data_IF_237979114118
#
_entry.id   IF_237979114118
#
_cell.length_a   1.000
_cell.length_b   1.000
_cell.length_c   1.000
_cell.angle_alpha   90.00
_cell.angle_beta   90.00
_cell.angle_gamma   90.00
#
_symmetry.space_group_name_H-M   'P 1'
#
loop_
_entity.id
_entity.type
_entity.pdbx_description
1 polymer ?
#
# COMPACT_ATOMS: atom_id res chain seq x y z
N UNK A 1 3.51 -0.33 -12.04
CA UNK A 1 2.53 -1.26 -11.80
C UNK A 1 2.82 -2.38 -12.98
N UNK A 2 2.63 -3.69 -13.11
CA UNK A 2 2.69 -4.67 -13.43
C UNK A 2 2.00 -5.67 -13.83
N UNK A 3 1.75 -6.26 -14.49
CA UNK A 3 0.58 -7.56 -14.53
C UNK A 3 1.26 -8.96 -14.61
N UNK A 4 1.33 -9.72 -13.68
CA UNK A 4 2.35 -11.09 -13.79
C UNK A 4 1.21 -12.30 -13.61
N UNK A 5 1.85 -13.21 -14.62
CA UNK A 5 0.97 -14.39 -14.42
C UNK A 5 1.61 -14.95 -13.27
N UNK A 6 0.62 -15.57 -12.54
CA UNK A 6 0.94 -16.58 -11.12
C UNK A 6 0.12 -18.24 -11.73
N UNK A 7 0.87 -18.95 -11.95
CA UNK A 7 0.29 -20.21 -12.86
C UNK A 7 -1.37 -19.76 -13.57
N UNK A 8 -2.35 -20.29 -13.48
CA UNK A 8 -3.21 -19.79 -14.33
C UNK A 8 -4.23 -18.26 -14.00
N UNK A 9 -3.59 -17.56 -13.13
CA UNK A 9 -4.06 -16.50 -12.70
C UNK A 9 -3.30 -15.16 -12.75
N UNK A 10 -4.05 -13.92 -13.01
CA UNK A 10 -3.38 -12.75 -13.54
C UNK A 10 -3.40 -11.93 -11.92
N UNK A 11 -2.29 -11.53 -11.90
CA UNK A 11 -1.34 -11.08 -9.85
C UNK A 11 -1.48 -9.08 -11.08
N UNK A 12 -2.15 -8.53 -10.29
CA UNK A 12 -2.04 -6.86 -10.41
C UNK A 12 -0.74 -6.21 -9.58
N UNK A 13 0.31 -5.81 -9.30
CA UNK A 13 1.33 -5.64 -8.97
C UNK A 13 1.29 -3.98 -9.03
N UNK A 14 1.19 -3.37 -7.91
CA UNK A 14 1.38 -2.13 -7.72
C UNK A 14 2.39 -1.43 -6.39
N UNK A 15 3.21 -1.11 -7.48
CA UNK A 15 4.68 -0.69 -6.47
C UNK A 15 4.39 0.61 -6.46
N UNK A 16 4.54 1.53 -5.31
CA UNK A 16 4.19 2.47 -4.45
C UNK A 16 5.45 2.62 -4.17
N UNK A 17 6.79 3.43 -4.18
CA UNK A 17 8.30 3.83 -3.99
C UNK A 17 8.18 5.27 -3.97
N UNK A 18 8.01 5.81 -2.47
CA UNK A 18 8.00 7.01 -2.39
C UNK A 18 9.59 7.48 -1.98
N UNK A 19 10.27 6.71 -1.69
CA UNK A 19 11.87 7.23 -1.32
C UNK A 19 12.88 7.05 -2.73
N UNK A 20 12.43 6.05 -3.58
CA UNK A 20 13.60 6.08 -4.58
C UNK A 20 12.70 7.44 -5.75
N UNK A 21 14.05 8.51 -5.56
CA UNK A 21 13.72 9.78 -5.85
C UNK A 21 14.25 9.91 -8.20
N UNK A 22 14.82 9.00 -8.37
CA UNK A 22 14.87 8.38 -9.66
C UNK A 22 13.45 7.51 -10.20
N UNK A 23 12.49 7.38 -9.23
CA UNK A 23 11.51 6.26 -9.34
C UNK A 23 10.08 7.24 -8.69
N UNK A 24 9.89 8.07 -9.46
CA UNK A 24 8.64 9.32 -9.28
C UNK A 24 7.05 8.05 -9.18
N UNK A 25 6.46 7.74 -8.28
CA UNK A 25 5.20 7.26 -9.15
C UNK A 25 4.77 8.60 -9.38
N UNK A 26 3.76 8.23 -10.95
CA UNK A 26 2.79 8.73 -11.80
C UNK A 26 1.80 8.05 -10.98
N UNK A 27 1.36 8.83 -9.75
CA UNK A 27 -0.26 8.56 -9.45
C UNK A 27 -1.36 9.03 -10.18
N UNK A 28 -1.14 9.82 -11.34
CA UNK A 28 -2.66 10.31 -12.03
C UNK A 28 -2.66 8.91 -12.98
N UNK A 29 -1.52 9.10 -14.14
CA UNK A 29 -1.11 7.58 -14.71
C UNK A 29 -2.19 6.45 -14.20
N UNK A 30 -1.40 5.71 -12.97
CA UNK A 30 -2.33 4.69 -12.07
C UNK A 30 -3.25 4.72 -11.86
N UNK A 31 -3.80 5.58 -11.54
CA UNK A 31 -5.44 5.80 -10.92
C UNK A 31 -6.58 6.23 -12.66
N UNK A 32 -5.93 6.50 -13.37
CA UNK A 32 -6.46 6.24 -14.68
C UNK A 32 -6.88 5.32 -15.37
N UNK A 33 -5.00 4.25 -15.12
CA UNK A 33 -4.95 3.03 -15.66
C UNK A 33 -5.76 1.83 -15.16
N UNK A 34 -5.78 1.54 -13.62
CA UNK A 34 -6.20 0.88 -12.80
C UNK A 34 -7.56 0.24 -12.49
N UNK A 35 -8.61 1.19 -13.70
CA UNK A 35 -10.07 0.81 -13.67
C UNK A 35 -10.30 0.03 -14.68
N UNK A 36 -8.95 0.16 -15.71
CA UNK A 36 -9.47 -1.14 -16.83
C UNK A 36 -8.77 -2.63 -16.33
N UNK A 37 -8.44 -2.96 -15.07
CA UNK A 37 -8.19 -4.24 -14.90
C UNK A 37 -8.96 -4.68 -14.14
N UNK A 38 -9.96 -3.85 -13.71
CA UNK A 38 -11.14 -4.11 -12.93
C UNK A 38 -12.02 -5.60 -13.09
N UNK A 39 -11.93 -6.18 -14.02
CA UNK A 39 -12.92 -7.12 -14.75
C UNK A 39 -11.92 -8.44 -14.70
N UNK A 40 -10.63 -8.34 -14.94
CA UNK A 40 -10.06 -9.50 -15.28
C UNK A 40 -9.41 -9.74 -14.23
N UNK A 41 -8.79 -8.70 -13.20
CA UNK A 41 -7.72 -9.18 -11.82
C UNK A 41 -7.92 -9.28 -11.00
N UNK A 42 -8.16 -10.29 -9.77
CA UNK A 42 -8.87 -10.69 -8.73
C UNK A 42 -8.22 -10.71 -7.76
N UNK A 43 -6.30 -10.77 -8.44
CA UNK A 43 -5.52 -11.14 -7.20
C UNK A 43 -4.58 -9.73 -7.47
N UNK A 44 -4.23 -8.66 -6.09
CA UNK A 44 -4.08 -7.43 -6.61
C UNK A 44 -2.41 -7.69 -5.09
N UNK A 45 -1.44 -7.34 -5.90
CA UNK A 45 -0.22 -7.43 -4.84
C UNK A 45 0.44 -5.48 -4.67
N UNK A 46 0.33 -5.03 -3.75
CA UNK A 46 0.83 -3.42 -2.98
C UNK A 46 2.02 -3.70 -2.52
N UNK A 47 2.99 -2.93 -2.92
CA UNK A 47 4.09 -2.64 -2.50
C UNK A 47 4.66 -1.26 -1.90
N UNK A 48 4.85 -0.70 -0.79
CA UNK A 48 4.63 0.12 -0.43
C UNK A 48 6.02 0.49 0.17
N UNK A 49 6.81 1.41 -0.25
CA UNK A 49 7.88 2.21 0.45
C UNK A 49 7.99 3.50 0.85
N UNK A 50 8.10 4.01 1.64
CA UNK A 50 7.56 5.16 2.74
C UNK A 50 8.86 5.85 3.11
N UNK A 51 9.36 6.79 2.99
CA UNK A 51 10.38 7.62 4.40
C UNK A 51 10.22 7.98 5.51
N UNK A 52 11.01 7.52 6.09
CA UNK A 52 10.63 7.77 7.28
C UNK A 52 10.11 9.10 8.09
N UNK A 53 10.30 9.93 7.37
CA UNK A 53 10.52 11.46 7.18
C UNK A 53 9.53 11.94 6.08
N UNK A 54 8.30 12.17 5.86
CA UNK A 54 8.19 13.40 4.40
C UNK A 54 8.75 14.41 4.15
N UNK A 55 9.38 14.81 2.98
CA UNK A 55 10.04 15.83 2.81
C UNK A 55 8.85 17.37 3.02
N UNK A 56 7.61 17.36 2.96
CA UNK A 56 6.66 18.10 3.77
C UNK A 56 5.37 17.70 3.92
N UNK A 57 4.68 18.38 4.99
CA UNK A 57 3.27 17.90 5.40
C UNK A 57 1.97 18.14 3.81
N UNK A 58 2.94 19.18 3.52
CA UNK A 58 2.05 19.05 2.07
C UNK A 58 2.19 17.91 0.64
N UNK A 59 3.63 17.53 0.59
CA UNK A 59 3.82 16.05 0.23
C UNK A 59 3.29 14.71 0.82
N UNK A 60 2.78 14.67 2.44
CA UNK A 60 2.63 13.93 2.97
C UNK A 60 0.92 13.80 2.56
N UNK A 61 0.06 15.30 2.91
CA UNK A 61 -1.07 14.96 2.46
C UNK A 61 -1.49 14.75 0.83
N UNK A 62 -0.89 14.87 0.02
CA UNK A 62 -1.32 14.44 -1.33
C UNK A 62 -0.90 12.94 -1.50
N UNK A 63 0.01 12.23 -0.87
CA UNK A 63 0.33 11.23 -0.98
C UNK A 63 -1.20 10.51 -0.38
N UNK A 64 -1.75 11.15 0.97
CA UNK A 64 -2.73 10.62 1.53
C UNK A 64 -4.28 10.57 0.36
N UNK A 65 -4.18 11.54 0.25
CA UNK A 65 -5.36 11.97 -1.17
C UNK A 65 -5.46 11.06 -2.29
N UNK A 66 -4.07 10.91 -2.95
CA UNK A 66 -3.87 9.38 -3.55
C UNK A 66 -4.15 8.23 -3.36
N UNK A 67 -3.82 8.12 -1.96
CA UNK A 67 -4.59 6.98 -1.71
C UNK A 67 -6.26 6.52 -1.41
N UNK A 68 -6.66 8.04 -0.96
CA UNK A 68 -8.16 7.38 -1.01
C UNK A 68 -8.85 7.42 -2.40
N UNK A 69 -7.98 8.41 -3.36
CA UNK A 69 -8.55 7.74 -4.66
C UNK A 69 -7.88 6.39 -5.79
N UNK A 70 -7.15 5.96 -4.78
CA UNK A 70 -6.83 4.48 -5.48
C UNK A 70 -7.76 3.70 -4.20
N UNK A 71 -8.05 3.56 -2.99
CA UNK A 71 -9.01 2.63 -2.74
C UNK A 71 -10.78 2.68 -3.21
N UNK A 72 -11.09 4.14 -3.67
CA UNK A 72 -11.93 4.22 -4.06
C UNK A 72 -11.78 3.47 -5.97
N UNK A 73 -10.86 3.72 -6.65
CA UNK A 73 -10.95 2.66 -7.57
C UNK A 73 -10.99 1.19 -7.03
N UNK A 74 -10.03 0.60 -5.90
CA UNK A 74 -10.21 -0.39 -5.72
C UNK A 74 -11.16 -1.49 -4.93
N UNK A 75 -12.37 -0.32 -4.60
CA UNK A 75 -13.57 -0.60 -4.42
C UNK A 75 -14.36 -1.80 -5.10
N UNK A 76 -14.29 -0.58 -6.62
CA UNK A 76 -15.14 -1.63 -7.56
C UNK A 76 -14.56 -3.02 -8.25
N UNK A 77 -12.99 -3.61 -7.41
CA UNK A 77 -12.76 -4.74 -7.88
C UNK A 77 -13.22 -5.66 -7.61
N UNK A 78 -13.30 -6.98 -8.05
CA UNK A 78 -14.11 -7.23 -7.31
C UNK A 78 -12.55 -9.21 -6.26
N UNK A 79 -11.90 -8.02 -5.70
CA UNK A 79 -10.81 -8.49 -4.98
C UNK A 79 -11.14 -10.24 -4.27
N UNK A 80 -10.10 -11.09 -4.94
CA UNK A 80 -10.45 -11.97 -4.21
C UNK A 80 -9.04 -12.48 -3.20
N UNK A 81 -7.89 -11.72 -3.35
CA UNK A 81 -6.70 -11.87 -2.51
C UNK A 81 -5.93 -10.42 -2.54
N UNK A 82 -5.66 -9.80 -1.24
CA UNK A 82 -5.14 -8.57 -1.60
C UNK A 82 -3.78 -8.79 -0.37
N UNK A 83 -2.55 -9.04 -1.40
CA UNK A 83 -1.51 -8.32 -0.09
C UNK A 83 -0.60 -7.33 -0.62
N UNK A 84 -0.52 -6.60 0.69
CA UNK A 84 0.38 -5.66 0.94
C UNK A 84 1.28 -5.50 1.84
N UNK A 85 2.70 -5.29 1.40
CA UNK A 85 3.95 -6.08 1.65
C UNK A 85 4.07 -3.90 2.01
N UNK A 86 4.92 -3.80 3.10
CA UNK A 86 5.42 -2.58 3.51
C UNK A 86 6.75 -2.52 3.18
N UNK A 87 7.74 -2.18 2.89
CA UNK A 87 9.07 -1.64 3.26
C UNK A 87 9.24 -0.91 4.45
N UNK A 88 10.15 -1.21 5.14
CA UNK A 88 11.05 -0.54 6.10
C UNK A 88 11.86 -0.24 5.90
N UNK A 89 12.97 0.80 6.52
CA UNK A 89 14.47 0.84 6.82
C UNK A 89 14.80 0.64 8.16
N UNK A 90 13.88 0.50 9.22
CA UNK A 90 14.05 0.43 10.51
C UNK A 90 12.51 -0.15 11.75
N UNK A 91 12.63 -0.67 12.56
CA UNK A 91 10.85 -0.85 13.08
C UNK A 91 10.53 0.75 13.25
N UNK A 92 10.36 1.56 12.44
CA UNK A 92 9.55 2.55 12.26
C UNK A 92 8.28 2.64 11.57
N UNK A 93 7.03 2.62 12.64
CA UNK A 93 5.42 3.14 12.78
C UNK A 93 5.31 4.27 11.42
N UNK A 94 6.25 5.03 11.14
CA UNK A 94 6.22 6.15 10.71
C UNK A 94 5.86 5.86 9.00
N UNK A 95 6.55 5.13 8.86
CA UNK A 95 7.17 4.39 7.20
C UNK A 95 5.39 3.65 7.00
N UNK A 96 5.09 2.75 7.84
CA UNK A 96 3.78 2.27 7.81
C UNK A 96 2.71 3.28 7.24
N UNK A 97 2.42 4.23 8.01
CA UNK A 97 1.48 5.13 7.69
C UNK A 97 0.57 5.20 6.69
N UNK A 98 1.22 5.38 5.78
CA UNK A 98 0.80 5.42 4.31
C UNK A 98 -0.05 4.03 4.04
N UNK A 99 0.25 2.86 4.51
CA UNK A 99 -0.43 1.28 4.87
C UNK A 99 -1.85 1.47 5.22
N UNK A 100 -1.86 2.61 5.80
CA UNK A 100 -3.49 2.91 6.43
C UNK A 100 -4.75 2.92 5.41
N UNK A 101 -4.40 2.91 4.52
CA UNK A 101 -5.53 2.48 3.59
C UNK A 101 -6.29 1.37 3.23
N UNK A 102 -5.29 0.20 3.39
CA UNK A 102 -6.14 -0.99 3.69
C UNK A 102 -7.43 -1.07 4.47
N UNK A 103 -7.39 -0.12 5.02
CA UNK A 103 -8.85 0.03 6.27
C UNK A 103 -10.06 0.36 5.27
N UNK A 104 -9.64 1.34 4.31
CA UNK A 104 -11.06 1.98 3.38
C UNK A 104 -11.06 0.72 2.47
N UNK A 105 -10.70 -0.17 2.41
CA UNK A 105 -11.09 -1.64 1.20
C UNK A 105 -12.13 -1.82 1.79
N UNK A 106 -13.24 -1.88 0.92
CA UNK A 106 -14.36 -3.16 1.26
C UNK A 106 -13.87 -4.82 1.13
N UNK A 107 -13.41 -4.85 0.82
CA UNK A 107 -12.54 -6.51 0.50
C UNK A 107 -11.63 -6.45 2.33
N UNK A 108 -12.23 -7.25 3.29
CA UNK A 108 -12.28 -7.27 4.38
C UNK A 108 -10.96 -8.17 4.88
N UNK A 109 -10.29 -9.03 4.10
CA UNK A 109 -9.64 -10.24 4.03
C UNK A 109 -8.29 -9.94 3.57
N UNK A 110 -8.37 -8.79 3.50
CA UNK A 110 -6.56 -8.60 3.06
C UNK A 110 -5.11 -8.99 3.79
N UNK A 111 -4.43 -9.56 3.87
CA UNK A 111 -2.94 -10.12 4.10
C UNK A 111 -1.89 -9.13 3.96
N UNK A 112 -1.22 -8.52 5.32
CA UNK A 112 0.00 -7.44 5.04
C UNK A 112 0.91 -7.54 6.10
N UNK A 113 2.22 -7.11 5.32
CA UNK A 113 3.39 -7.67 6.02
C UNK A 113 4.41 -6.83 5.71
N UNK A 114 5.14 -6.38 6.68
CA UNK A 114 6.26 -5.48 6.60
C UNK A 114 7.72 -6.84 6.55
N UNK A 115 8.27 -5.57 6.14
CA UNK A 115 9.45 -6.14 5.49
C UNK A 115 10.58 -5.25 6.25
N UNK A 116 11.70 -5.33 6.73
CA UNK A 116 13.03 -5.00 7.13
C UNK A 116 13.92 -5.02 6.25
N UNK A 117 14.16 -4.06 6.15
CA UNK A 117 15.47 -4.14 4.98
C UNK A 117 17.16 -3.42 5.65
N UNK A 118 17.93 -4.87 5.32
CA UNK A 118 19.69 -3.85 5.79
C UNK A 118 19.75 -2.82 5.06
N UNK A 119 20.85 -2.70 5.14
CA UNK A 119 21.94 -1.18 4.51
C UNK A 119 21.87 -1.68 2.99
N UNK A 120 22.56 -3.11 2.80
CA UNK A 120 22.24 -3.91 1.52
C UNK A 120 20.74 -4.21 0.40
N UNK A 121 19.60 -3.47 0.94
CA UNK A 121 18.61 -3.74 0.65
C UNK A 121 18.01 -4.80 0.90
N UNK A 122 18.72 -6.02 1.65
CA UNK A 122 18.35 -7.32 1.88
C UNK A 122 16.86 -7.48 2.79
N UNK A 123 16.04 -8.68 2.74
CA UNK A 123 14.98 -8.75 3.71
C UNK A 123 15.49 -9.77 5.16
N UNK A 124 16.01 -8.51 6.08
CA UNK A 124 16.21 -9.01 7.15
C UNK A 124 15.37 -9.34 8.49
N UNK A 125 14.48 -9.30 8.23
CA UNK A 125 13.06 -9.15 9.03
C UNK A 125 11.86 -9.40 8.24
N UNK A 126 11.00 -10.41 8.52
CA UNK A 126 9.35 -10.09 7.80
C UNK A 126 8.19 -10.40 9.25
N UNK A 127 7.40 -9.24 9.60
CA UNK A 127 6.16 -9.36 10.50
C UNK A 127 5.20 -9.20 9.62
N UNK A 128 4.20 -10.21 10.31
CA UNK A 128 2.60 -10.09 9.86
C UNK A 128 1.66 -9.07 10.54
N UNK A 129 1.43 -8.09 9.80
CA UNK A 129 0.29 -7.15 10.28
C UNK A 129 -0.97 -7.89 10.39
N UNK A 130 -1.67 -8.38 11.30
CA UNK A 130 -2.88 -8.55 11.84
C UNK A 130 -3.89 -7.38 11.88
N UNK A 131 -5.03 -7.56 12.26
CA UNK A 131 -6.09 -6.35 12.97
C UNK A 131 -5.74 -6.43 14.52
N UNK A 132 -5.41 -7.45 14.57
CA UNK A 132 -5.21 -7.14 16.35
C UNK A 132 -3.58 -7.21 16.88
N UNK A 133 -2.70 -6.64 15.59
CA UNK A 133 -1.64 -6.65 16.36
C UNK A 133 -1.14 -5.02 17.08
N UNK A 134 -0.36 -5.02 17.24
CA UNK A 134 0.24 -3.58 17.83
C UNK A 134 -0.13 -2.82 16.32
N UNK A 135 0.69 -2.57 15.57
CA UNK A 135 0.69 -2.27 13.95
C UNK A 135 -0.76 -1.98 13.66
N UNK A 136 -1.24 -3.12 13.46
CA UNK A 136 -2.83 -3.39 13.14
C UNK A 136 -3.94 -2.12 13.56
N UNK A 137 -3.49 -2.49 14.95
CA UNK A 137 -4.60 -1.30 15.93
C UNK A 137 -3.99 0.14 15.29
N UNK A 138 -3.05 0.34 15.36
CA UNK A 138 -2.07 1.77 15.56
C UNK A 138 -2.66 2.41 13.85
N UNK A 139 -2.32 2.09 12.91
CA UNK A 139 -2.97 1.62 11.45
C UNK A 139 -4.67 2.00 11.42
N UNK A 140 -5.45 1.12 12.11
CA UNK A 140 -6.74 1.28 11.76
C UNK A 140 -7.21 2.83 12.56
N UNK A 141 -6.25 3.69 13.50
CA UNK A 141 -6.29 4.82 14.51
C UNK A 141 -5.74 5.90 13.61
N UNK A 142 -4.91 5.46 12.41
CA UNK A 142 -4.24 6.62 11.69
C UNK A 142 -5.50 6.63 10.75
N UNK A 143 -6.32 5.83 9.85
CA UNK A 143 -7.06 5.31 9.03
C UNK A 143 -8.56 6.32 9.58
N UNK A 144 -8.65 5.97 10.51
CA UNK A 144 -9.98 7.21 11.00
C UNK A 144 -9.35 8.33 11.48
N UNK A 145 -8.52 8.67 11.83
CA UNK A 145 -7.75 10.32 11.88
C UNK A 145 -7.60 10.82 10.90
N UNK A 146 -7.06 10.34 9.97
CA UNK A 146 -6.23 10.65 8.84
C UNK A 146 -6.96 10.41 6.99
N UNK A 147 -7.49 9.22 7.21
CA UNK A 147 -8.34 8.95 6.02
C UNK A 147 -9.43 9.01 5.74
N UNK A 148 -10.03 8.89 6.80
CA UNK A 148 -11.87 8.89 6.98
C UNK A 148 -12.52 10.19 7.24
N UNK A 149 -11.38 10.80 8.60
CA UNK A 149 -12.04 11.99 8.98
C UNK A 149 -11.56 13.03 8.15
N UNK A 150 -12.53 13.09 6.87
CA UNK A 150 -12.53 14.38 6.31
C UNK A 150 -13.50 14.25 4.45
#
# INVERSE_FOLDING_TARGET
MAVEQVGDTKQLIIDLDFVNTRFIVNMPSLLKALPMYATFIFDIKIRLYAPAQHRSRAVYKNRIANQKKMVEVLNNFNIKNLKVIIGLSDDDFYQMKLAAFVHGVNFQRWNMTSHMFDEQGETVAKAKVTRGSSYGRRLRGVYKAELEAQ
#
